data_IF_234396633269
#
_entry.id   IF_234396633269
#
_cell.length_a   1.000
_cell.length_b   1.000
_cell.length_c   1.000
_cell.angle_alpha   90.00
_cell.angle_beta   90.00
_cell.angle_gamma   90.00
#
_symmetry.space_group_name_H-M   'P 1'
#
loop_
_entity.id
_entity.type
_entity.pdbx_description
1 polymer ?
#
# COMPACT_ATOMS: atom_id res chain seq x y z
N UNK A 1 -19.70 29.82 -20.84
CA UNK A 1 -18.47 29.80 -19.81
C UNK A 1 -19.09 31.30 -18.87
N UNK A 2 -19.17 30.16 -17.33
CA UNK A 2 -19.09 31.53 -16.51
C UNK A 2 -17.07 32.04 -16.25
N UNK A 3 -17.02 33.49 -16.24
CA UNK A 3 -15.70 33.65 -16.74
C UNK A 3 -15.74 34.40 -14.86
N UNK A 4 -14.65 33.88 -14.50
CA UNK A 4 -14.35 34.33 -12.96
C UNK A 4 -13.16 35.00 -12.71
N UNK A 5 -13.54 36.42 -11.85
CA UNK A 5 -12.55 37.18 -11.65
C UNK A 5 -11.46 36.73 -10.66
N UNK A 6 -11.78 35.65 -9.86
CA UNK A 6 -10.82 35.16 -8.77
C UNK A 6 -10.89 33.57 -8.07
N UNK A 7 -10.21 32.84 -7.91
CA UNK A 7 -10.39 31.37 -7.61
C UNK A 7 -11.36 31.31 -6.56
N UNK A 8 -11.98 32.29 -5.44
CA UNK A 8 -12.85 31.95 -4.44
C UNK A 8 -14.13 32.00 -5.01
N UNK A 9 -14.24 32.86 -6.09
CA UNK A 9 -15.49 33.25 -6.82
C UNK A 9 -15.82 32.05 -7.26
N UNK A 10 -15.48 31.09 -7.94
CA UNK A 10 -15.04 30.14 -9.26
C UNK A 10 -15.57 28.93 -8.32
N UNK A 11 -14.71 29.00 -6.77
CA UNK A 11 -14.92 27.45 -5.52
C UNK A 11 -16.25 27.37 -5.07
N UNK A 12 -16.62 29.43 -4.43
CA UNK A 12 -18.27 29.63 -4.14
C UNK A 12 -19.05 29.02 -4.70
N UNK A 13 -19.40 29.32 -6.49
CA UNK A 13 -19.79 29.46 -7.25
C UNK A 13 -20.38 27.95 -7.54
N UNK A 14 -19.06 26.55 -7.54
CA UNK A 14 -19.15 25.14 -7.77
C UNK A 14 -19.58 24.64 -6.47
N UNK A 15 -19.54 24.99 -4.95
CA UNK A 15 -19.73 24.66 -3.62
C UNK A 15 -21.50 24.83 -3.99
N UNK A 16 -21.64 26.22 -4.53
CA UNK A 16 -23.40 26.73 -4.33
C UNK A 16 -24.16 25.55 -5.23
N UNK A 17 -23.75 25.60 -6.75
CA UNK A 17 -24.56 24.76 -7.10
C UNK A 17 -24.45 23.10 -6.98
N UNK A 18 -23.57 22.83 -6.41
CA UNK A 18 -23.12 21.62 -6.22
C UNK A 18 -24.10 20.66 -5.14
N UNK A 19 -25.41 22.01 -4.54
CA UNK A 19 -26.17 21.72 -3.62
C UNK A 19 -27.51 21.03 -4.60
N UNK A 20 -27.75 21.40 -5.93
CA UNK A 20 -28.89 22.04 -6.67
C UNK A 20 -28.75 21.33 -8.04
N UNK A 21 -27.56 20.84 -8.41
CA UNK A 21 -26.95 20.35 -9.53
C UNK A 21 -26.28 19.11 -9.56
N UNK A 22 -26.53 18.25 -10.33
CA UNK A 22 -25.97 16.72 -10.50
C UNK A 22 -24.97 16.99 -10.63
N UNK A 23 -23.94 15.92 -9.79
CA UNK A 23 -22.09 16.41 -10.16
C UNK A 23 -21.90 16.37 -11.65
N UNK A 24 -22.41 15.43 -12.51
CA UNK A 24 -21.95 15.53 -13.86
C UNK A 24 -21.75 16.89 -14.60
N UNK A 25 -22.81 17.40 -14.21
CA UNK A 25 -23.64 18.68 -15.25
C UNK A 25 -22.56 20.24 -14.69
N UNK A 26 -21.63 19.64 -13.46
CA UNK A 26 -20.69 20.83 -12.60
C UNK A 26 -19.45 20.87 -13.39
N UNK A 27 -18.92 19.39 -13.72
CA UNK A 27 -17.57 19.06 -14.40
C UNK A 27 -17.16 19.67 -14.93
N UNK A 28 -17.62 20.06 -16.32
CA UNK A 28 -17.79 21.40 -17.30
C UNK A 28 -16.98 22.31 -17.24
N UNK A 29 -18.04 22.87 -15.78
CA UNK A 29 -17.49 24.26 -15.18
C UNK A 29 -16.40 24.33 -14.21
N UNK A 30 -15.91 23.35 -13.42
CA UNK A 30 -15.19 23.17 -12.65
C UNK A 30 -14.27 22.63 -13.52
N UNK A 31 -13.72 22.20 -14.93
CA UNK A 31 -12.86 21.92 -15.66
C UNK A 31 -12.32 23.52 -15.99
N UNK A 32 -13.61 24.43 -16.49
CA UNK A 32 -13.33 25.91 -17.51
C UNK A 32 -12.56 26.82 -15.42
N UNK A 33 -12.87 26.33 -14.73
CA UNK A 33 -12.69 27.24 -13.38
C UNK A 33 -10.91 26.75 -13.65
N UNK A 34 -10.49 25.61 -13.56
CA UNK A 34 -9.39 25.10 -13.34
C UNK A 34 -8.59 25.55 -14.67
N UNK A 35 -9.24 25.51 -15.41
CA UNK A 35 -8.19 26.54 -16.95
C UNK A 35 -7.88 27.91 -16.80
N UNK A 36 -8.98 28.52 -15.57
CA UNK A 36 -8.55 30.03 -15.33
C UNK A 36 -7.63 30.00 -14.20
N UNK A 37 -7.23 29.34 -13.43
CA UNK A 37 -7.06 29.27 -11.69
C UNK A 37 -6.06 27.82 -11.47
N UNK A 38 -5.31 27.47 -12.50
CA UNK A 38 -4.36 26.13 -12.71
C UNK A 38 -3.68 25.82 -11.74
N UNK A 39 -3.14 26.75 -10.82
CA UNK A 39 -2.28 26.12 -9.70
C UNK A 39 -3.35 26.62 -8.47
N UNK A 40 -4.56 26.52 -8.15
CA UNK A 40 -5.73 26.78 -6.70
C UNK A 40 -5.71 24.76 -6.73
N UNK A 41 -5.21 24.72 -5.82
CA UNK A 41 -5.48 23.07 -5.29
C UNK A 41 -7.08 22.54 -5.16
N UNK A 42 -7.75 23.97 -4.08
CA UNK A 42 -9.15 23.62 -3.63
C UNK A 42 -10.28 23.37 -5.52
N UNK A 43 -9.68 24.22 -6.66
CA UNK A 43 -10.30 23.56 -7.77
C UNK A 43 -10.37 22.39 -7.92
N UNK A 44 -9.19 22.00 -7.50
CA UNK A 44 -8.54 20.49 -8.53
C UNK A 44 -9.44 19.22 -7.38
N UNK A 45 -9.34 20.13 -5.88
CA UNK A 45 -9.72 19.17 -5.23
C UNK A 45 -11.60 18.16 -5.26
N UNK A 46 -12.23 20.21 -5.42
CA UNK A 46 -13.64 20.09 -6.02
C UNK A 46 -13.79 19.05 -7.31
N UNK A 47 -12.84 19.70 -7.71
CA UNK A 47 -12.66 18.14 -9.38
C UNK A 47 -12.84 16.89 -9.47
N UNK A 48 -12.22 16.60 -7.78
CA UNK A 48 -12.16 15.29 -7.11
C UNK A 48 -13.07 15.09 -6.67
N UNK A 49 -13.90 15.86 -5.90
CA UNK A 49 -15.26 15.23 -5.37
C UNK A 49 -16.04 15.24 -6.57
N UNK A 50 -16.56 15.54 -7.28
CA UNK A 50 -17.21 15.75 -8.43
C UNK A 50 -17.18 14.45 -9.22
N UNK A 51 -16.00 13.78 -9.51
CA UNK A 51 -15.58 12.86 -10.28
C UNK A 51 -16.18 11.98 -9.31
N UNK A 52 -15.99 11.49 -8.28
CA UNK A 52 -16.07 10.19 -6.70
C UNK A 52 -17.79 10.43 -6.89
N UNK A 53 -18.36 11.56 -6.74
CA UNK A 53 -20.03 11.84 -6.86
C UNK A 53 -20.75 11.02 -8.06
N UNK A 54 -19.89 11.63 -9.10
CA UNK A 54 -20.08 10.35 -10.54
C UNK A 54 -19.92 8.86 -10.80
N UNK A 55 -18.87 8.17 -9.81
CA UNK A 55 -18.65 6.96 -9.48
C UNK A 55 -16.89 6.63 -10.74
N UNK A 56 -16.91 8.38 -10.82
CA UNK A 56 -15.30 7.85 -11.80
C UNK A 56 -13.72 7.96 -10.76
N UNK A 57 -13.79 6.84 -10.13
CA UNK A 57 -13.09 6.88 -9.13
C UNK A 57 -11.15 6.89 -9.66
N UNK A 58 -11.10 6.43 -10.85
CA UNK A 58 -9.52 6.78 -11.25
C UNK A 58 -9.34 8.07 -11.90
N UNK A 59 -10.44 9.17 -12.38
CA UNK A 59 -10.26 10.65 -12.33
C UNK A 59 -10.65 11.40 -11.59
N UNK A 60 -11.28 10.58 -10.33
CA UNK A 60 -11.51 11.47 -8.84
C UNK A 60 -9.61 11.16 -8.31
N UNK A 61 -9.26 10.38 -8.45
CA UNK A 61 -7.76 9.91 -7.90
C UNK A 61 -6.91 10.68 -8.42
N UNK A 62 -6.97 10.82 -10.12
CA UNK A 62 -5.99 11.42 -10.85
C UNK A 62 -6.20 13.41 -10.06
N UNK A 63 -7.24 13.62 -10.07
CA UNK A 63 -7.75 14.85 -9.78
C UNK A 63 -7.04 15.28 -8.11
N UNK A 64 -7.13 14.22 -7.43
CA UNK A 64 -7.04 13.91 -5.84
C UNK A 64 -5.38 14.39 -5.80
N UNK A 65 -4.11 13.68 -6.77
CA UNK A 65 -3.18 13.69 -6.78
C UNK A 65 -2.73 14.77 -7.59
N UNK A 66 -3.33 15.60 -7.99
CA UNK A 66 -2.87 16.92 -8.83
C UNK A 66 -2.77 18.00 -7.88
N UNK A 67 -4.32 17.79 -7.19
CA UNK A 67 -4.31 18.66 -6.09
C UNK A 67 -3.01 18.66 -5.16
N UNK A 68 -2.65 17.28 -4.48
CA UNK A 68 -1.58 17.14 -3.57
C UNK A 68 -0.12 17.57 -4.04
N UNK A 69 -0.14 17.62 -5.34
CA UNK A 69 1.11 18.08 -5.95
C UNK A 69 1.26 19.75 -5.79
N UNK A 70 0.18 20.52 -5.61
CA UNK A 70 -0.05 22.07 -5.84
C UNK A 70 -0.39 22.16 -4.10
N UNK A 71 -0.60 21.23 -3.18
CA UNK A 71 -0.54 22.02 -1.98
C UNK A 71 -0.82 20.64 -0.56
N UNK A 72 0.80 19.77 -0.50
CA UNK A 72 1.29 18.24 -0.16
C UNK A 72 0.68 18.14 1.40
N UNK A 73 0.57 19.58 2.35
CA UNK A 73 0.25 19.66 3.81
C UNK A 73 -1.13 19.98 3.88
N UNK A 74 -1.91 20.02 2.83
CA UNK A 74 -3.21 20.67 2.87
C UNK A 74 -4.15 19.41 3.29
N UNK A 75 -4.53 19.46 4.32
CA UNK A 75 -5.30 18.00 5.24
C UNK A 75 -6.65 17.86 4.76
N UNK A 76 -7.46 18.97 3.91
CA UNK A 76 -8.81 18.89 2.76
C UNK A 76 -8.24 17.76 1.58
N UNK A 77 -6.70 18.39 1.16
CA UNK A 77 -6.65 17.67 0.20
C UNK A 77 -6.26 16.39 0.22
N UNK A 78 -5.33 15.83 1.33
CA UNK A 78 -5.09 14.63 1.62
C UNK A 78 -6.29 13.62 1.58
N UNK A 79 -7.14 14.40 2.88
CA UNK A 79 -8.63 13.55 3.15
C UNK A 79 -9.22 13.18 2.31
N UNK A 80 -9.66 13.95 0.98
CA UNK A 80 -10.26 13.83 -0.17
C UNK A 80 -9.38 12.61 -1.28
N UNK A 81 -8.33 12.69 -1.32
CA UNK A 81 -7.44 11.52 -1.60
C UNK A 81 -7.82 10.13 -1.11
N UNK A 82 -7.99 10.15 0.25
CA UNK A 82 -7.82 8.97 0.72
C UNK A 82 -9.73 8.81 0.84
N UNK A 83 -10.72 9.40 0.68
CA UNK A 83 -12.34 8.99 0.04
C UNK A 83 -12.06 8.64 -1.13
N UNK A 84 -11.16 8.75 -2.50
CA UNK A 84 -11.03 8.23 -3.17
C UNK A 84 -10.62 6.78 -3.52
N UNK A 85 -9.59 6.28 -2.10
CA UNK A 85 -8.74 4.88 -2.26
C UNK A 85 -10.45 4.62 -1.38
N UNK A 86 -11.06 4.65 -0.53
CA UNK A 86 -12.03 3.73 0.19
C UNK A 86 -13.74 4.09 0.64
N UNK A 87 -14.41 3.79 0.24
CA UNK A 87 -15.61 3.94 0.43
C UNK A 87 -16.07 3.60 2.18
N UNK A 88 -14.90 3.46 2.98
CA UNK A 88 -15.10 2.33 4.27
C UNK A 88 -13.72 2.07 4.61
N UNK A 89 -13.33 3.08 5.56
CA UNK A 89 -12.02 2.96 6.21
C UNK A 89 -11.95 2.22 7.54
N UNK A 90 -13.50 1.47 7.79
CA UNK A 90 -13.28 0.62 8.68
C UNK A 90 -13.60 1.38 9.93
N UNK A 91 -13.77 0.79 11.19
CA UNK A 91 -13.92 1.38 12.50
C UNK A 91 -12.67 0.88 13.36
N UNK A 92 -12.02 1.80 13.96
CA UNK A 92 -10.99 0.92 14.97
C UNK A 92 -12.02 -0.47 15.94
N UNK A 93 -11.43 -1.11 16.71
CA UNK A 93 -11.70 -2.55 16.88
C UNK A 93 -12.05 -2.21 18.34
N UNK A 94 -13.32 -2.73 19.22
CA UNK A 94 -13.37 -2.55 20.37
C UNK A 94 -12.95 -3.66 21.16
N UNK A 95 -12.61 -4.54 20.72
CA UNK A 95 -12.22 -5.82 21.49
C UNK A 95 -10.59 -5.28 22.37
N UNK A 96 -10.01 -4.01 22.47
CA UNK A 96 -8.98 -3.70 23.33
C UNK A 96 -7.70 -3.70 22.31
N UNK A 97 -7.80 -4.55 21.60
CA UNK A 97 -6.39 -3.84 20.44
C UNK A 97 -5.73 -2.84 20.67
N UNK A 98 -4.35 -3.09 21.13
CA UNK A 98 -3.53 -1.84 21.01
C UNK A 98 -2.52 -1.64 19.98
N UNK A 99 -3.07 -0.83 19.32
CA UNK A 99 -2.64 -0.01 17.68
C UNK A 99 -1.55 1.09 17.71
N UNK A 100 -0.71 1.53 19.51
CA UNK A 100 0.18 2.36 19.89
C UNK A 100 1.10 1.97 18.89
N UNK A 101 2.60 2.60 19.28
CA UNK A 101 3.76 2.59 18.43
C UNK A 101 4.36 1.55 19.05
N UNK A 102 4.24 1.55 20.63
CA UNK A 102 4.94 0.75 21.35
C UNK A 102 4.01 -0.88 21.45
N UNK A 103 3.01 -0.57 21.17
CA UNK A 103 2.58 -1.95 21.33
C UNK A 103 3.32 -2.95 19.36
N UNK A 104 3.73 -4.23 19.26
CA UNK A 104 3.60 -4.60 18.04
C UNK A 104 5.75 -4.41 17.67
N UNK A 105 5.72 -5.21 16.68
CA UNK A 105 6.70 -5.00 15.55
C UNK A 105 7.17 -4.13 14.80
N UNK A 106 6.83 -3.17 15.10
CA UNK A 106 6.81 -1.82 13.79
C UNK A 106 8.54 -0.93 14.26
N UNK A 107 9.32 -1.17 12.73
CA UNK A 107 9.96 -0.35 13.13
C UNK A 107 9.58 1.10 12.64
N UNK A 108 10.00 2.23 13.59
CA UNK A 108 10.12 3.35 13.67
C UNK A 108 11.39 4.42 13.07
N UNK A 109 11.49 5.31 12.31
CA UNK A 109 12.44 5.74 12.35
C UNK A 109 12.33 7.17 11.50
N UNK A 110 13.10 7.97 12.09
CA UNK A 110 12.53 9.19 10.98
C UNK A 110 13.83 9.21 9.37
N UNK A 111 14.47 8.55 9.40
CA UNK A 111 15.54 8.32 8.70
C UNK A 111 15.36 7.02 7.95
N UNK A 112 14.97 6.41 6.37
CA UNK A 112 15.01 5.26 5.99
C UNK A 112 16.50 4.37 6.68
N UNK A 113 17.92 5.32 6.30
CA UNK A 113 18.77 4.63 6.72
C UNK A 113 18.62 4.17 8.10
N UNK A 114 17.69 4.38 9.15
CA UNK A 114 18.12 4.11 10.54
C UNK A 114 16.73 2.78 10.48
N UNK A 115 16.22 2.32 9.71
CA UNK A 115 15.19 1.38 9.31
C UNK A 115 16.62 0.17 9.12
N UNK A 116 15.83 -0.85 9.77
CA UNK A 116 16.52 -2.28 9.65
C UNK A 116 17.00 -2.72 8.27
N UNK A 117 17.90 -3.24 7.84
CA UNK A 117 17.94 -4.14 6.60
C UNK A 117 17.35 -4.82 6.04
N UNK A 118 16.63 -5.72 6.98
CA UNK A 118 15.78 -6.62 6.45
C UNK A 118 14.65 -5.90 5.66
N UNK A 119 14.13 -4.83 6.60
CA UNK A 119 12.98 -4.14 5.70
C UNK A 119 13.31 -3.81 4.37
N UNK A 120 14.48 -2.80 4.88
CA UNK A 120 15.05 -1.67 3.46
C UNK A 120 15.47 -2.91 2.57
N UNK A 121 15.60 -4.12 2.65
CA UNK A 121 15.57 -5.18 1.37
C UNK A 121 14.75 -5.48 0.63
N UNK A 122 13.23 -5.77 1.77
CA UNK A 122 12.11 -6.20 0.86
C UNK A 122 11.26 -4.62 0.19
N UNK A 123 11.27 -3.58 0.44
CA UNK A 123 10.82 -3.11 -0.19
C UNK A 123 11.84 -2.54 -1.16
N UNK A 124 12.89 -2.65 -1.42
CA UNK A 124 14.14 -2.39 -2.47
C UNK A 124 13.59 -3.52 -3.74
N UNK A 125 13.67 -4.91 -2.98
CA UNK A 125 13.05 -5.90 -3.95
C UNK A 125 11.71 -5.78 -4.96
N UNK A 126 10.65 -5.16 -4.11
CA UNK A 126 9.74 -4.79 -4.59
C UNK A 126 10.00 -3.65 -5.54
N UNK A 127 10.78 -2.74 -5.58
CA UNK A 127 11.21 -1.73 -6.24
C UNK A 127 11.41 -1.87 -7.10
N UNK A 128 11.87 -2.55 -7.39
CA UNK A 128 13.23 -3.21 -8.61
C UNK A 128 12.49 -3.82 -9.23
N UNK A 129 11.60 -4.83 -8.77
CA UNK A 129 10.51 -5.93 -9.83
C UNK A 129 9.79 -4.99 -9.97
N UNK A 130 8.96 -4.24 -9.51
CA UNK A 130 8.06 -2.96 -10.39
C UNK A 130 8.60 -1.95 -11.32
N UNK A 131 9.85 -2.17 -11.29
CA UNK A 131 10.70 -0.95 -12.47
C UNK A 131 11.25 -1.88 -13.90
N UNK A 132 11.05 -3.23 -13.17
CA UNK A 132 11.24 -4.65 -14.51
C UNK A 132 9.80 -4.84 -14.90
N UNK A 133 8.95 -4.60 -13.94
CA UNK A 133 7.50 -5.03 -14.81
C UNK A 133 6.98 -4.05 -15.86
N UNK A 134 7.23 -2.72 -15.10
CA UNK A 134 6.07 -2.05 -15.81
C UNK A 134 7.19 -1.05 -16.76
N UNK A 135 7.17 -0.66 -18.12
CA UNK A 135 7.71 0.00 -18.53
C UNK A 135 8.13 1.64 -18.20
N UNK A 136 7.09 2.10 -17.56
CA UNK A 136 7.36 3.41 -17.56
C UNK A 136 6.76 3.50 -15.98
N UNK A 137 7.28 3.54 -14.58
CA UNK A 137 6.15 3.75 -13.45
C UNK A 137 6.00 4.95 -12.76
N UNK A 138 6.12 6.06 -13.71
CA UNK A 138 5.33 7.50 -13.77
C UNK A 138 4.07 7.37 -13.88
N UNK A 139 3.47 8.42 -12.54
CA UNK A 139 1.68 7.74 -13.22
C UNK A 139 1.54 6.89 -12.07
N UNK A 140 2.35 5.68 -12.10
CA UNK A 140 1.55 4.47 -11.32
C UNK A 140 1.49 5.10 -9.82
N UNK A 141 -0.07 4.14 -9.09
CA UNK A 141 -0.21 4.66 -8.38
C UNK A 141 -0.19 3.12 -7.31
N UNK A 142 0.78 2.88 -6.51
CA UNK A 142 0.81 1.86 -5.39
C UNK A 142 -0.24 1.76 -3.82
N UNK A 143 -0.99 0.59 -3.31
CA UNK A 143 -1.18 0.16 -2.43
C UNK A 143 0.24 -0.21 -1.60
N UNK A 144 -0.06 0.84 -0.03
CA UNK A 144 1.54 0.27 1.00
C UNK A 144 0.28 -0.26 2.08
N UNK A 145 -0.10 -1.60 1.90
CA UNK A 145 -1.47 -2.03 2.79
C UNK A 145 -0.67 -2.33 4.22
N UNK A 146 -0.67 -1.80 5.60
CA UNK A 146 -0.18 -1.82 6.69
C UNK A 146 0.87 -0.87 6.26
N UNK A 147 1.44 -0.32 6.43
CA UNK A 147 2.85 0.59 6.00
C UNK A 147 3.40 1.07 7.21
N UNK A 148 3.21 0.94 8.14
CA UNK A 148 3.45 1.55 9.61
C UNK A 148 3.73 2.70 10.04
N UNK A 149 4.77 3.40 9.81
CA UNK A 149 5.33 4.21 9.44
C UNK A 149 5.89 5.06 8.43
N UNK A 150 5.67 4.41 7.29
CA UNK A 150 5.56 4.48 6.00
C UNK A 150 6.86 4.86 5.30
N UNK A 151 8.35 4.46 6.17
CA UNK A 151 9.17 4.47 5.56
C UNK A 151 9.02 3.28 3.84
N UNK A 152 8.58 2.35 4.04
CA UNK A 152 8.53 2.02 2.72
C UNK A 152 7.25 2.04 1.73
N UNK A 153 6.73 2.78 1.54
CA UNK A 153 6.11 3.66 0.92
C UNK A 153 6.73 4.67 0.49
N UNK A 154 7.38 5.38 1.26
CA UNK A 154 8.72 6.20 0.48
C UNK A 154 9.60 5.87 -0.25
N UNK A 155 10.30 4.30 0.26
CA UNK A 155 11.14 3.68 -0.75
C UNK A 155 11.07 3.49 -1.49
N UNK A 156 9.61 3.06 -2.09
CA UNK A 156 8.98 2.34 -3.27
C UNK A 156 9.71 3.58 -4.16
N UNK A 157 8.35 4.47 -3.44
CA UNK A 157 8.21 6.08 -4.55
C UNK A 157 9.81 6.79 -5.34
N UNK A 158 10.57 6.37 -3.92
CA UNK A 158 11.80 7.30 -4.37
C UNK A 158 12.43 6.44 -5.55
N UNK A 159 12.45 4.82 -5.28
CA UNK A 159 13.39 4.17 -6.64
C UNK A 159 12.52 4.12 -7.79
N UNK A 160 11.07 4.07 -8.00
CA UNK A 160 10.50 3.69 -9.03
C UNK A 160 9.90 5.18 -9.68
N UNK A 161 9.78 6.75 -8.61
CA UNK A 161 8.77 6.83 -9.33
C UNK A 161 7.58 7.35 -8.93
N UNK A 162 6.78 6.34 -8.94
CA UNK A 162 5.59 5.77 -8.72
C UNK A 162 4.90 7.09 -7.27
N UNK A 163 3.28 7.12 -7.42
CA UNK A 163 2.40 7.33 -6.22
C UNK A 163 2.19 6.40 -5.63
N UNK A 164 2.24 6.76 -4.32
CA UNK A 164 2.02 5.59 -3.35
C UNK A 164 1.20 6.41 -2.29
N UNK A 165 0.18 5.27 -1.86
CA UNK A 165 -1.03 5.04 -0.93
C UNK A 165 -1.16 4.40 0.48
N UNK A 166 -0.14 4.61 1.41
CA UNK A 166 0.17 3.83 2.38
C UNK A 166 -1.26 3.90 3.42
N UNK A 167 -1.40 2.75 3.94
CA UNK A 167 -2.59 2.52 5.16
C UNK A 167 -2.29 1.87 6.15
N UNK A 168 -2.81 2.70 7.38
CA UNK A 168 -2.11 1.97 8.61
C UNK A 168 -3.60 1.92 9.78
N UNK A 169 -3.52 0.63 11.07
CA UNK A 169 -4.69 1.04 11.87
C UNK A 169 -3.70 2.32 13.13
N UNK A 170 -2.73 2.50 13.18
CA UNK A 170 -2.41 3.13 14.32
C UNK A 170 -2.43 4.62 13.45
N UNK A 171 -3.12 5.21 14.51
CA UNK A 171 -2.69 6.92 14.39
C UNK A 171 -1.86 7.61 14.34
N UNK A 172 -0.64 6.95 15.37
CA UNK A 172 0.57 7.45 15.73
C UNK A 172 1.47 7.51 14.45
N UNK A 173 1.54 5.78 13.63
CA UNK A 173 2.08 5.30 12.72
C UNK A 173 1.97 6.55 11.47
N UNK A 174 0.47 6.22 11.04
CA UNK A 174 0.17 7.33 10.19
C UNK A 174 0.94 9.21 10.45
N UNK A 175 0.59 9.30 11.60
CA UNK A 175 1.03 10.58 12.05
C UNK A 175 2.46 10.77 11.40
N UNK A 176 3.37 9.61 12.02
CA UNK A 176 4.68 10.20 11.89
C UNK A 176 5.07 9.82 10.44
N UNK A 177 4.31 8.64 9.64
CA UNK A 177 4.31 8.57 8.10
C UNK A 177 4.05 9.90 7.54
N UNK A 178 2.90 10.63 7.59
CA UNK A 178 2.90 11.92 7.03
C UNK A 178 3.79 12.84 7.57
N UNK A 179 4.44 12.97 8.68
CA UNK A 179 5.10 14.27 8.83
C UNK A 179 6.96 13.93 8.59
N UNK A 180 7.47 12.20 8.27
CA UNK A 180 8.83 12.04 7.51
C UNK A 180 8.67 11.61 6.05
N UNK A 181 7.78 10.98 5.86
CA UNK A 181 8.13 10.20 4.99
C UNK A 181 6.63 10.78 3.83
N UNK A 182 5.73 11.71 4.43
CA UNK A 182 4.52 12.33 3.08
C UNK A 182 5.37 13.74 2.03
N UNK A 183 4.78 13.26 0.68
CA UNK A 183 4.60 14.19 0.13
C UNK A 183 4.02 14.32 -1.07
N UNK A 184 4.12 15.00 -2.26
CA UNK A 184 3.45 14.87 -3.28
C UNK A 184 3.18 13.97 -4.09
N UNK A 185 3.86 12.96 -3.88
CA UNK A 185 3.80 11.10 -4.70
C UNK A 185 3.70 10.53 -3.18
N UNK A 186 3.49 10.55 -2.15
CA UNK A 186 2.99 9.84 -0.68
C UNK A 186 2.52 10.37 -0.10
N UNK A 187 1.16 9.78 0.01
CA UNK A 187 0.03 9.94 1.30
C UNK A 187 -0.14 8.67 1.80
N UNK A 188 -0.94 9.03 2.97
CA UNK A 188 -0.96 8.33 4.30
C UNK A 188 -2.56 8.12 4.74
N UNK A 189 -2.98 7.31 5.28
CA UNK A 189 -4.62 7.85 5.93
C UNK A 189 -4.46 6.22 6.68
N UNK A 190 -5.27 6.50 7.72
CA UNK A 190 -5.83 5.71 8.85
C UNK A 190 -7.07 4.95 8.02
N UNK A 191 -6.77 3.58 8.12
CA UNK A 191 -7.56 2.50 7.90
C UNK A 191 -7.48 1.37 9.16
N UNK A 192 -9.17 0.57 9.36
CA UNK A 192 -8.94 -0.40 10.19
C UNK A 192 -9.99 -1.43 9.39
N UNK A 193 -8.85 -2.28 9.36
CA UNK A 193 -9.23 -4.00 8.86
C UNK A 193 -10.60 -4.17 9.87
N UNK A 194 -11.74 -4.88 9.68
CA UNK A 194 -12.43 -4.63 7.88
C UNK A 194 -12.91 -3.40 6.99
N UNK A 195 -11.52 -2.67 5.96
CA UNK A 195 -11.95 -1.98 4.95
C UNK A 195 -12.54 -1.83 4.10
N UNK A 196 -13.41 -1.41 3.20
CA UNK A 196 -13.24 -1.63 1.76
C UNK A 196 -12.97 -0.77 1.12
N UNK A 197 -11.81 -1.10 0.33
CA UNK A 197 -10.99 -0.26 -0.61
C UNK A 197 -11.95 -0.57 -1.79
N UNK A 198 -11.60 0.69 -2.85
CA UNK A 198 -12.22 1.01 -4.32
C UNK A 198 -11.46 -0.12 -5.68
N UNK A 199 -12.45 -0.65 -5.90
CA UNK A 199 -11.72 -2.00 -6.57
C UNK A 199 -11.02 -1.43 -8.19
N UNK A 200 -10.20 -1.97 -7.93
CA UNK A 200 -9.45 -1.96 -9.61
C UNK A 200 -8.65 -0.38 -9.46
N UNK A 201 -8.74 -0.18 -8.43
CA UNK A 201 -8.07 1.33 -8.33
C UNK A 201 -6.78 1.27 -8.34
N UNK A 202 -5.70 0.61 -7.62
CA UNK A 202 -3.86 0.41 -7.22
C UNK A 202 -3.30 -0.29 -9.32
N UNK A 203 -2.62 -0.17 -9.57
CA UNK A 203 -1.68 -0.32 -10.29
C UNK A 203 -0.86 -1.42 -10.09
N UNK A 204 -0.96 -1.70 -8.43
CA UNK A 204 -0.12 -2.43 -7.53
C UNK A 204 0.13 -2.71 -6.15
N UNK A 205 0.14 -3.49 -5.49
CA UNK A 205 -0.18 -3.52 -3.93
C UNK A 205 1.04 -4.22 -3.44
N UNK A 206 1.45 -3.54 -2.05
CA UNK A 206 2.73 -4.56 -1.52
C UNK A 206 1.96 -4.68 0.22
N UNK A 207 2.26 -5.71 0.59
CA UNK A 207 1.63 -5.68 2.38
C UNK A 207 2.65 -6.74 2.76
N UNK A 208 3.62 -6.15 3.68
CA UNK A 208 4.49 -6.95 4.05
C UNK A 208 4.55 -6.94 5.82
N UNK A 209 4.84 -8.26 6.37
CA UNK A 209 4.48 -8.41 7.41
C UNK A 209 3.52 -7.56 8.08
N UNK A 210 2.39 -8.68 7.52
CA UNK A 210 0.59 -8.22 7.81
C UNK A 210 -0.15 -8.79 8.28
N UNK A 211 -0.26 -9.69 7.27
CA UNK A 211 -1.29 -10.90 6.89
C UNK A 211 -1.16 -11.58 7.94
N UNK A 212 -0.54 -11.88 8.59
CA UNK A 212 0.07 -12.67 10.10
C UNK A 212 -0.73 -11.76 11.22
N UNK A 213 -0.68 -11.14 11.40
CA UNK A 213 -1.49 -10.48 11.97
C UNK A 213 -3.12 -10.03 12.18
N UNK A 214 -3.60 -10.79 11.01
CA UNK A 214 -5.15 -10.49 10.47
C UNK A 214 -5.80 -11.69 11.08
N UNK A 215 -6.81 -12.00 11.84
CA UNK A 215 -7.25 -13.22 12.13
C UNK A 215 -8.47 -13.92 10.67
N UNK A 216 -8.68 -13.04 10.11
CA UNK A 216 -9.17 -13.11 8.72
C UNK A 216 -8.51 -12.79 7.48
N UNK A 217 -7.16 -13.70 7.44
CA UNK A 217 -6.17 -13.18 6.11
C UNK A 217 -6.52 -13.39 5.04
N UNK A 218 -7.62 -14.40 4.82
CA UNK A 218 -8.02 -14.21 3.30
C UNK A 218 -8.83 -13.45 3.13
N UNK A 219 -9.69 -12.55 3.83
CA UNK A 219 -10.52 -11.45 3.41
C UNK A 219 -9.64 -10.09 3.27
N UNK A 220 -8.72 -9.78 4.47
CA UNK A 220 -7.40 -8.72 3.77
C UNK A 220 -7.11 -9.36 2.77
N UNK A 221 -6.11 -10.26 2.20
CA UNK A 221 -6.01 -10.89 0.73
C UNK A 221 -7.00 -10.39 -0.39
N UNK A 222 -8.38 -10.52 -0.19
CA UNK A 222 -9.02 -10.37 -0.90
C UNK A 222 -9.51 -8.81 -1.10
N UNK A 223 -9.36 -8.00 -0.30
CA UNK A 223 -9.41 -6.79 -0.68
C UNK A 223 -8.27 -6.00 -1.19
N UNK A 224 -7.33 -6.64 -1.08
CA UNK A 224 -5.89 -6.34 -1.50
C UNK A 224 -6.09 -6.82 -3.10
N UNK A 225 -6.55 -8.03 -3.34
CA UNK A 225 -6.62 -8.25 -4.80
C UNK A 225 -7.23 -7.48 -5.53
N UNK A 226 -8.86 -7.38 -4.70
CA UNK A 226 -9.64 -6.51 -5.64
C UNK A 226 -9.67 -5.39 -6.32
N UNK A 227 -9.14 -4.61 -5.08
CA UNK A 227 -8.79 -3.19 -5.05
C UNK A 227 -7.14 -3.30 -6.48
N UNK A 228 -6.55 -3.95 -6.61
CA UNK A 228 -5.22 -3.91 -7.22
C UNK A 228 -5.56 -4.58 -8.89
N UNK A 229 -5.13 -3.51 -9.89
CA UNK A 229 -5.12 -4.20 -11.80
C UNK A 229 -3.87 -5.28 -11.95
N UNK A 230 -2.90 -5.10 -11.25
CA UNK A 230 -1.44 -5.64 -11.79
C UNK A 230 -0.77 -6.37 -10.46
N UNK A 231 0.56 -6.35 -9.93
CA UNK A 231 1.11 -7.08 -9.18
C UNK A 231 0.76 -6.68 -7.60
N UNK A 232 1.14 -8.10 -6.86
CA UNK A 232 0.49 -8.23 -5.42
C UNK A 232 1.98 -8.53 -4.86
N UNK A 233 2.53 -7.91 -4.31
CA UNK A 233 3.68 -8.49 -3.28
C UNK A 233 3.62 -8.80 -1.54
N UNK A 234 3.92 -9.70 -1.22
CA UNK A 234 3.51 -10.16 0.47
C UNK A 234 4.47 -10.47 1.22
N UNK A 235 5.04 -10.00 2.21
CA UNK A 235 5.52 -10.92 3.13
C UNK A 235 5.68 -11.89 3.94
N UNK A 236 5.85 -12.56 4.38
CA UNK A 236 4.97 -13.29 5.76
C UNK A 236 6.39 -13.96 6.66
N UNK A 237 5.73 -14.41 8.18
CA UNK A 237 6.75 -15.46 8.29
C UNK A 237 6.42 -17.07 7.85
N UNK A 238 7.40 -17.69 7.78
CA UNK A 238 7.87 -18.88 7.00
C UNK A 238 6.95 -20.35 8.46
N UNK A 239 6.15 -20.53 8.34
CA UNK A 239 5.76 -21.43 9.29
C UNK A 239 6.65 -22.85 9.38
N UNK A 240 7.66 -23.29 8.04
CA UNK A 240 8.22 -24.56 7.86
C UNK A 240 9.82 -23.54 9.02
N UNK A 241 9.71 -22.63 8.92
CA UNK A 241 11.37 -22.41 9.55
C UNK A 241 11.23 -21.73 11.15
N UNK A 242 9.84 -20.99 11.00
CA UNK A 242 9.27 -20.27 12.33
C UNK A 242 8.11 -20.67 12.50
N UNK A 243 7.85 -22.28 13.02
CA UNK A 243 6.24 -22.30 13.38
C UNK A 243 5.99 -21.72 14.51
N UNK A 244 4.71 -21.27 13.90
CA UNK A 244 3.81 -20.26 14.99
C UNK A 244 3.69 -20.85 16.26
N UNK A 245 3.03 -22.40 16.35
CA UNK A 245 3.40 -23.15 17.91
C UNK A 245 4.37 -23.02 18.81
N UNK A 246 5.38 -22.66 18.20
CA UNK A 246 6.54 -22.84 18.51
C UNK A 246 7.18 -21.41 19.06
N UNK A 247 6.64 -20.34 18.27
CA UNK A 247 7.32 -19.13 18.48
C UNK A 247 6.54 -18.10 18.89
N UNK A 248 5.02 -18.65 19.01
CA UNK A 248 3.91 -17.60 19.62
C UNK A 248 4.03 -16.63 20.60
N UNK A 249 5.17 -16.87 21.66
CA UNK A 249 5.37 -16.01 22.87
C UNK A 249 6.37 -14.99 22.27
N UNK A 250 6.83 -15.03 21.69
CA UNK A 250 8.28 -14.00 20.92
C UNK A 250 7.52 -13.15 19.37
N UNK A 251 6.56 -14.00 18.91
CA UNK A 251 5.65 -13.24 17.91
C UNK A 251 3.87 -13.21 18.29
N UNK A 252 4.47 -12.07 19.96
CA UNK A 252 2.77 -12.24 20.72
C UNK A 252 1.40 -11.38 19.91
N UNK A 253 1.76 -10.74 18.92
CA UNK A 253 0.78 -10.36 18.10
C UNK A 253 0.72 -10.19 16.64
N UNK A 254 1.44 -12.12 16.11
CA UNK A 254 0.91 -12.94 15.48
C UNK A 254 -0.44 -13.54 15.35
N UNK A 255 -1.66 -13.76 14.58
CA UNK A 255 -2.10 -14.96 14.42
C UNK A 255 -2.10 -16.24 14.13
N UNK A 256 -1.03 -16.46 13.51
CA UNK A 256 -0.40 -17.34 12.65
C UNK A 256 1.16 -17.55 11.43
N UNK A 257 1.46 -17.94 11.20
CA UNK A 257 2.82 -18.01 10.39
C UNK A 257 2.20 -18.87 8.91
N UNK A 258 3.07 -18.63 7.52
CA UNK A 258 2.44 -19.32 6.82
C UNK A 258 3.09 -20.03 5.76
N UNK A 259 2.96 -20.97 5.28
CA UNK A 259 3.81 -21.39 4.33
C UNK A 259 3.78 -20.69 2.94
N UNK A 260 4.73 -21.42 1.79
CA UNK A 260 4.64 -20.28 0.63
C UNK A 260 3.60 -21.22 -0.07
N UNK A 261 3.02 -22.67 0.09
CA UNK A 261 1.48 -23.19 -0.52
C UNK A 261 0.94 -22.43 0.00
N UNK A 262 0.23 -22.20 1.01
CA UNK A 262 -0.90 -21.34 1.75
C UNK A 262 -1.12 -20.26 1.09
N UNK A 263 0.09 -19.53 0.86
CA UNK A 263 -0.21 -17.85 0.38
C UNK A 263 -0.70 -18.06 -1.26
N UNK A 264 0.15 -19.01 -1.96
CA UNK A 264 -0.29 -18.92 -2.59
C UNK A 264 -1.65 -20.07 -3.31
N UNK A 265 -2.44 -20.95 -2.69
CA UNK A 265 -3.40 -21.41 -2.58
C UNK A 265 -4.44 -20.26 -2.27
N UNK A 266 -4.37 -19.26 -1.46
CA UNK A 266 -4.76 -18.01 -1.13
C UNK A 266 -5.06 -16.92 -2.66
N UNK A 267 -3.54 -16.53 -2.54
CA UNK A 267 -3.95 -15.96 -4.19
C UNK A 267 -4.38 -16.65 -4.89
N UNK A 268 -4.32 -17.67 -5.56
CA UNK A 268 -4.86 -18.71 -6.69
C UNK A 268 -6.10 -18.34 -6.55
N UNK A 269 -7.10 -18.52 -5.31
CA UNK A 269 -8.34 -18.46 -5.26
C UNK A 269 -8.50 -17.10 -5.48
N UNK A 270 -8.00 -16.17 -5.62
CA UNK A 270 -8.14 -14.68 -5.18
C UNK A 270 -8.10 -14.02 -6.71
N UNK A 271 -7.92 -14.99 -7.92
CA UNK A 271 -7.63 -14.65 -9.22
C UNK A 271 -6.18 -14.08 -9.68
N UNK A 272 -5.55 -14.34 -8.70
CA UNK A 272 -3.54 -13.98 -8.67
C UNK A 272 -2.78 -15.84 -9.10
N UNK A 273 -3.16 -16.28 -9.55
CA UNK A 273 -2.31 -17.80 -9.39
C UNK A 273 -0.67 -17.97 -9.93
N UNK A 274 -0.41 -16.99 -10.53
CA UNK A 274 0.74 -16.55 -10.98
C UNK A 274 1.79 -16.00 -10.00
N UNK A 275 2.73 -17.14 -9.70
CA UNK A 275 4.44 -16.71 -8.72
C UNK A 275 5.20 -16.14 -9.55
N UNK A 276 5.50 -14.34 -9.60
CA UNK A 276 6.31 -13.96 -10.76
C UNK A 276 7.68 -14.27 -10.34
N UNK A 277 7.82 -13.61 -8.71
CA UNK A 277 9.29 -13.29 -8.23
C UNK A 277 9.11 -13.84 -6.72
N UNK A 278 9.95 -14.33 -6.26
CA UNK A 278 10.12 -14.98 -4.98
C UNK A 278 11.59 -14.73 -4.20
N UNK A 279 11.39 -14.55 -3.07
CA UNK A 279 13.00 -14.93 -2.23
C UNK A 279 12.92 -14.89 -0.81
N UNK A 280 13.18 -15.33 -0.26
CA UNK A 280 13.72 -15.94 1.30
C UNK A 280 14.37 -15.14 1.83
N UNK A 281 14.49 -15.07 3.37
CA UNK A 281 15.52 -13.95 3.96
C UNK A 281 15.62 -14.13 5.54
N UNK A 282 16.86 -14.59 5.79
CA UNK A 282 17.31 -14.68 7.55
C UNK A 282 17.62 -13.54 8.69
N UNK A 283 16.78 -13.36 9.72
CA UNK A 283 16.74 -12.46 10.47
C UNK A 283 16.81 -12.55 11.89
N UNK A 284 17.00 -13.71 12.06
CA UNK A 284 17.23 -13.81 13.76
C UNK A 284 18.12 -14.95 13.48
N UNK A 285 18.90 -14.78 14.77
CA UNK A 285 19.25 -16.31 15.24
C UNK A 285 18.70 -17.01 16.14
N UNK A 286 18.71 -18.25 16.21
CA UNK A 286 17.78 -19.37 16.38
C UNK A 286 18.54 -20.14 17.17
N UNK A 287 18.26 -20.84 18.22
CA UNK A 287 18.71 -21.95 18.87
C UNK A 287 17.74 -22.15 20.38
N UNK A 288 17.41 -23.33 20.02
CA UNK A 288 16.94 -24.29 21.22
C UNK A 288 14.95 -24.16 20.57
N UNK A 289 14.81 -23.84 19.38
CA UNK A 289 13.70 -22.81 19.04
C UNK A 289 13.18 -22.01 19.34
N UNK A 290 13.83 -20.77 20.12
CA UNK A 290 14.00 -19.89 20.18
C UNK A 290 15.18 -18.53 19.64
N UNK A 291 14.28 -17.32 19.98
CA UNK A 291 14.89 -16.06 19.20
C UNK A 291 15.81 -15.39 19.73
N UNK A 292 17.12 -16.13 20.38
CA UNK A 292 18.29 -15.54 20.72
C UNK A 292 18.88 -14.05 20.31
N UNK A 293 18.11 -13.47 19.27
CA UNK A 293 18.80 -11.98 18.95
C UNK A 293 19.10 -11.86 17.03
N UNK A 294 19.39 -10.61 16.81
CA UNK A 294 19.12 -10.28 15.38
C UNK A 294 20.45 -10.86 14.63
N UNK A 295 20.63 -11.60 13.67
CA UNK A 295 21.45 -11.54 12.69
C UNK A 295 22.19 -10.15 12.49
N UNK A 296 23.72 -10.20 12.27
CA UNK A 296 24.62 -9.01 11.44
C UNK A 296 23.60 -8.73 10.11
N UNK A 297 23.31 -7.40 10.34
CA UNK A 297 22.89 -6.67 9.13
C UNK A 297 23.45 -7.20 7.75
N UNK A 298 24.41 -7.64 7.77
CA UNK A 298 25.36 -8.20 6.53
C UNK A 298 24.31 -9.39 5.57
N UNK A 299 24.12 -9.85 6.93
CA UNK A 299 23.28 -11.19 6.66
C UNK A 299 21.84 -11.20 6.62
N UNK A 300 21.19 -10.44 6.54
CA UNK A 300 20.16 -10.34 6.02
C UNK A 300 19.42 -9.75 4.20
N UNK A 301 20.47 -9.99 4.18
CA UNK A 301 19.78 -10.04 2.76
C UNK A 301 18.94 -10.85 2.19
N UNK A 302 18.47 -10.61 0.69
CA UNK A 302 17.26 -11.36 0.70
C UNK A 302 18.43 -13.01 -0.27
N UNK A 303 17.87 -13.97 -0.04
CA UNK A 303 18.46 -15.08 -1.17
C UNK A 303 17.13 -15.56 -1.78
N UNK A 304 17.80 -16.65 -2.75
CA UNK A 304 16.46 -17.79 -3.54
C UNK A 304 15.79 -18.71 -2.24
N UNK A 305 14.07 -18.45 -2.08
CA UNK A 305 13.52 -19.07 -1.42
C UNK A 305 14.01 -20.55 -1.00
N UNK A 306 14.01 -20.85 0.11
CA UNK A 306 13.78 -22.07 0.46
C UNK A 306 12.87 -22.36 1.92
N UNK A 307 12.76 -23.77 2.18
CA UNK A 307 12.00 -23.92 3.45
C UNK A 307 12.94 -23.80 4.64
N UNK A 308 14.18 -23.20 4.75
CA UNK A 308 14.49 -22.75 5.71
C UNK A 308 14.68 -21.57 5.59
N UNK A 309 14.18 -20.37 5.10
CA UNK A 309 13.91 -19.32 4.88
C UNK A 309 12.96 -18.76 6.00
N UNK A 310 13.68 -17.64 6.93
CA UNK A 310 12.55 -17.37 8.05
C UNK A 310 11.29 -16.35 7.59
N UNK A 311 11.36 -15.94 6.47
CA UNK A 311 10.52 -15.11 6.42
C UNK A 311 10.54 -15.36 4.29
N UNK A 312 9.35 -15.25 4.13
CA UNK A 312 9.13 -15.51 2.50
C UNK A 312 8.56 -14.29 1.87
N UNK A 313 9.05 -14.03 0.59
CA UNK A 313 8.43 -12.72 -0.36
C UNK A 313 8.24 -13.48 -1.56
N UNK A 314 6.75 -12.66 -2.01
CA UNK A 314 6.52 -13.43 -3.23
C UNK A 314 5.45 -12.22 -4.15
N UNK A 315 6.16 -12.22 -5.13
CA UNK A 315 5.36 -11.38 -6.07
C UNK A 315 4.15 -12.11 -6.74
N UNK A 316 2.58 -11.55 -7.06
CA UNK A 316 1.69 -12.49 -7.69
C UNK A 316 0.97 -11.66 -8.94
N UNK A 317 0.48 -12.26 -9.83
CA UNK A 317 -0.07 -11.67 -11.11
C UNK A 317 -1.21 -12.24 -11.19
N UNK A 318 -2.48 -11.40 -12.27
CA UNK A 318 -3.45 -12.34 -12.60
C UNK A 318 -3.11 -13.28 -14.21
N UNK A 319 -1.93 -12.43 -14.97
CA UNK A 319 -1.68 -12.95 -15.98
C UNK A 319 0.18 -13.49 -15.64
N UNK A 320 0.40 -14.27 -16.45
CA UNK A 320 1.67 -15.27 -16.30
C UNK A 320 2.97 -14.49 -16.87
N UNK A 321 2.48 -13.22 -17.47
CA UNK A 321 3.58 -12.40 -18.11
C UNK A 321 4.90 -11.80 -16.75
N UNK A 322 5.63 -12.70 -17.42
CA UNK A 322 7.33 -12.37 -16.70
C UNK A 322 7.54 -11.22 -16.83
N UNK A 323 8.18 -10.29 -15.81
CA UNK A 323 8.86 -9.18 -15.67
C UNK A 323 10.31 -9.22 -16.90
N UNK A 324 10.29 -7.52 -17.59
CA UNK A 324 11.60 -7.57 -18.51
C UNK A 324 12.34 -7.78 -18.02
N UNK A 325 13.44 -9.62 -18.51
CA UNK A 325 14.96 -9.38 -18.25
C UNK A 325 15.23 -10.08 -16.97
N UNK A 326 14.02 -10.90 -16.38
CA UNK A 326 14.10 -11.89 -15.86
C UNK A 326 14.32 -13.44 -16.31
N UNK A 327 15.60 -14.18 -16.20
CA UNK A 327 15.07 -15.78 -16.03
C UNK A 327 14.03 -16.36 -15.61
N UNK A 328 13.61 -16.95 -15.89
CA UNK A 328 12.32 -17.59 -14.91
C UNK A 328 12.48 -18.40 -13.81
N UNK A 329 12.40 -18.09 -12.32
CA UNK A 329 12.13 -18.84 -11.33
C UNK A 329 11.89 -20.22 -11.51
N UNK A 330 12.97 -20.78 -10.73
CA UNK A 330 12.38 -22.40 -10.60
C UNK A 330 10.77 -23.04 -10.34
N UNK A 331 9.87 -23.61 -10.79
CA UNK A 331 8.77 -23.44 -10.60
C UNK A 331 8.56 -23.93 -8.77
N UNK A 332 8.04 -22.99 -7.91
CA UNK A 332 7.88 -23.81 -6.85
C UNK A 332 7.03 -25.33 -6.86
N UNK A 333 7.66 -26.31 -5.67
CA UNK A 333 7.42 -27.74 -5.98
C UNK A 333 5.55 -28.02 -5.34
N UNK A 334 4.86 -28.25 -6.73
CA UNK A 334 3.31 -28.51 -6.30
C UNK A 334 2.60 -27.61 -6.97
N UNK A 335 2.56 -26.61 -7.58
CA UNK A 335 2.03 -25.48 -8.30
C UNK A 335 1.94 -26.38 -9.40
N UNK A 336 0.64 -26.85 -10.03
CA UNK A 336 0.30 -27.27 -11.88
C UNK A 336 0.22 -25.83 -12.80
N UNK A 337 1.73 -25.40 -13.25
CA UNK A 337 1.18 -25.17 -14.41
C UNK A 337 0.23 -24.43 -15.20
#
# INVERSE_FOLDING_TARGET
MNTYSYPDEALAHLLQCAQEVPAADLLPDAQAAINGFPHDARLRTMQAILHRACGQAEAALDASWKALVLSPKDEIVRQELLFCVSEQMGLAPTDGHDFSLESGERQTAPHIHNIRADHRARYAWAARLLRSHFRDNSGLTGLDAFCGNGYGSRMISNLTGSRVIGIDGSTEAVELAERHYGNHLVAFGQAFFPFELTPGLFDYAVSFESVEHVPDSEALLAQICRSTKGPVFLSVPNERALPHADFSAQFGFHCRHFTSEDICQFMSRLGFPYVLASAGQQVYQVQHQRLTGLLPESQMHLRPLTDHSQFIMLMFSRDGEQPVGQTANPALPGVPG
#
